data_IF_843312690949
#
_entry.id   IF_843312690949
#
_cell.length_a   1.000
_cell.length_b   1.000
_cell.length_c   1.000
_cell.angle_alpha   90.00
_cell.angle_beta   90.00
_cell.angle_gamma   90.00
#
_symmetry.space_group_name_H-M   'P 1'
#
loop_
_entity.id
_entity.type
_entity.pdbx_description
1 polymer ?
#
# COMPACT_ATOMS: atom_id res chain seq x y z
N UNK A 1 -5.69 -16.33 23.03
CA UNK A 1 -4.68 -16.46 21.55
C UNK A 1 -3.91 -15.32 20.96
N UNK A 2 -2.60 -15.03 21.27
CA UNK A 2 -2.05 -13.92 21.48
C UNK A 2 -2.42 -13.73 19.22
N UNK A 3 -2.09 -14.51 18.84
CA UNK A 3 -2.25 -14.96 16.76
C UNK A 3 -3.41 -13.72 16.70
N UNK A 4 -4.68 -13.46 17.17
CA UNK A 4 -5.66 -12.83 16.83
C UNK A 4 -5.05 -11.66 16.73
N UNK A 5 -4.45 -11.07 17.98
CA UNK A 5 -4.32 -9.74 17.93
C UNK A 5 -2.78 -9.43 16.94
N UNK A 6 -2.02 -10.15 16.50
CA UNK A 6 -1.13 -10.10 15.39
C UNK A 6 -1.72 -9.53 14.20
N UNK A 7 -2.88 -11.33 13.57
CA UNK A 7 -3.39 -10.80 12.68
C UNK A 7 -4.59 -9.39 12.39
N UNK A 8 -5.11 -9.25 13.49
CA UNK A 8 -5.83 -7.61 13.57
C UNK A 8 -4.92 -6.40 13.31
N UNK A 9 -3.65 -6.72 13.98
CA UNK A 9 -2.19 -5.70 13.83
C UNK A 9 -1.76 -5.70 12.31
N UNK A 10 -1.75 -6.86 11.49
CA UNK A 10 -1.44 -6.95 9.85
C UNK A 10 -2.48 -6.39 9.71
N UNK A 11 -3.83 -6.78 9.60
CA UNK A 11 -4.94 -6.62 8.66
C UNK A 11 -5.56 -5.00 9.17
N UNK A 12 -5.56 -4.43 10.25
CA UNK A 12 -5.50 -3.18 10.30
C UNK A 12 -4.31 -2.16 9.73
N UNK A 13 -3.38 -2.43 9.93
CA UNK A 13 -2.40 -1.39 8.78
C UNK A 13 -2.37 -1.76 7.28
N UNK A 14 -2.89 -2.88 6.64
CA UNK A 14 -2.68 -3.36 5.76
C UNK A 14 -3.92 -3.08 4.84
N UNK A 15 -5.22 -3.39 5.73
CA UNK A 15 -6.17 -2.63 5.04
C UNK A 15 -7.03 -1.51 5.53
N UNK A 16 -6.56 -0.65 6.26
CA UNK A 16 -6.18 0.70 6.67
C UNK A 16 -5.69 1.49 5.52
N UNK A 17 -4.45 1.18 4.99
CA UNK A 17 -3.50 1.41 3.96
C UNK A 17 -4.31 1.83 2.27
N UNK A 18 -5.24 0.19 2.16
CA UNK A 18 -5.91 -0.05 1.50
C UNK A 18 -7.21 0.40 1.05
N UNK A 19 -7.95 0.98 2.33
CA UNK A 19 -9.56 1.95 2.51
C UNK A 19 -8.30 2.86 1.98
N UNK A 20 -7.44 3.63 2.83
CA UNK A 20 -7.54 5.00 2.30
C UNK A 20 -7.07 5.16 0.95
N UNK A 21 -6.85 3.69 -0.24
CA UNK A 21 -6.44 3.59 -1.36
C UNK A 21 -7.56 3.83 -2.20
N UNK A 22 -8.62 4.08 -1.67
CA UNK A 22 -9.68 3.59 -2.44
C UNK A 22 -10.39 4.26 -2.70
N UNK A 23 -10.22 5.15 -3.65
CA UNK A 23 -10.93 6.55 -4.44
C UNK A 23 -11.76 6.03 -4.67
N UNK A 24 -12.65 5.47 -5.24
CA UNK A 24 -13.86 4.74 -6.18
C UNK A 24 -15.08 3.50 -4.96
N UNK A 25 -15.60 3.70 -4.15
CA UNK A 25 -16.68 3.09 -3.78
C UNK A 25 -17.35 2.07 -5.06
N UNK A 26 -16.83 2.33 -5.92
CA UNK A 26 -17.87 1.63 -7.17
C UNK A 26 -16.87 0.17 -7.41
N UNK A 27 -15.40 0.54 -7.84
CA UNK A 27 -14.28 -0.07 -8.12
C UNK A 27 -12.91 -0.29 -7.04
N UNK A 28 -13.38 -0.99 -5.95
CA UNK A 28 -12.02 -0.65 -5.01
C UNK A 28 -11.04 -1.42 -5.43
N UNK A 29 -10.74 -2.99 -6.09
CA UNK A 29 -10.30 -3.47 -6.48
C UNK A 29 -9.18 -2.79 -7.71
N UNK A 30 -10.04 -2.22 -8.32
CA UNK A 30 -9.37 -1.48 -9.54
C UNK A 30 -8.54 -0.33 -9.23
N UNK A 31 -8.34 0.48 -7.56
CA UNK A 31 -7.97 1.34 -7.45
C UNK A 31 -7.06 0.69 -6.62
N UNK A 32 -7.01 -0.21 -5.72
CA UNK A 32 -5.77 -1.02 -5.24
C UNK A 32 -4.99 -1.36 -6.28
N UNK A 33 -5.09 -2.16 -7.51
CA UNK A 33 -4.22 -2.33 -8.29
C UNK A 33 -3.54 -0.94 -9.07
N UNK A 34 -3.98 -0.08 -9.18
CA UNK A 34 -3.70 1.55 -10.03
C UNK A 34 -2.88 2.12 -8.70
N UNK A 35 -3.16 1.71 -7.14
CA UNK A 35 -2.11 2.65 -6.46
C UNK A 35 -1.13 1.57 -5.96
N UNK A 36 -0.88 0.34 -6.51
CA UNK A 36 -0.30 -0.64 -6.04
C UNK A 36 0.80 -0.49 -7.15
N UNK A 37 1.15 -0.28 -8.48
CA UNK A 37 1.36 0.01 -9.93
C UNK A 37 1.99 1.29 -9.50
N UNK A 38 1.26 2.50 -9.21
CA UNK A 38 2.01 3.42 -8.88
C UNK A 38 2.94 3.73 -7.86
N UNK A 39 3.19 3.13 -6.82
CA UNK A 39 3.77 2.96 -5.59
C UNK A 39 5.22 2.31 -6.24
N UNK A 40 4.47 0.79 -6.78
CA UNK A 40 5.64 0.12 -7.32
C UNK A 40 7.02 0.92 -8.64
N UNK A 41 5.94 1.27 -9.54
CA UNK A 41 6.67 2.55 -10.14
C UNK A 41 7.75 3.28 -9.59
N UNK A 42 7.14 4.12 -8.53
CA UNK A 42 7.96 5.02 -7.32
C UNK A 42 9.00 4.70 -6.95
N UNK A 43 9.26 3.08 -6.75
CA UNK A 43 10.18 2.44 -5.73
C UNK A 43 10.99 2.25 -7.17
N UNK A 44 10.89 2.11 -8.01
CA UNK A 44 11.64 1.60 -9.44
C UNK A 44 12.43 2.65 -9.58
N UNK A 45 11.50 3.21 -9.86
CA UNK A 45 12.27 4.75 -10.25
C UNK A 45 13.12 5.09 -8.69
N UNK A 46 13.16 5.22 -7.74
CA UNK A 46 13.49 5.79 -6.33
C UNK A 46 15.36 4.80 -6.30
N UNK A 47 14.97 3.23 -7.24
CA UNK A 47 16.17 2.65 -6.85
C UNK A 47 16.53 2.95 -8.19
N UNK A 48 16.27 3.07 -9.28
CA UNK A 48 16.69 3.69 -10.62
C UNK A 48 18.00 4.86 -10.68
N UNK A 49 17.33 5.98 -9.78
CA UNK A 49 17.90 6.95 -9.83
C UNK A 49 19.29 7.15 -8.27
N UNK A 50 18.91 5.92 -7.41
CA UNK A 50 19.67 6.36 -5.75
C UNK A 50 19.27 7.31 -5.31
N UNK A 51 17.77 7.78 -5.48
CA UNK A 51 16.84 8.71 -4.74
C UNK A 51 16.57 8.15 -3.23
N UNK A 52 17.46 7.34 -2.53
CA UNK A 52 17.56 7.25 -1.14
C UNK A 52 17.74 7.85 -0.31
N UNK A 53 18.76 8.77 -0.52
CA UNK A 53 19.93 9.11 0.41
C UNK A 53 19.19 10.79 0.78
N UNK A 54 18.26 11.58 0.24
CA UNK A 54 18.26 12.64 0.09
C UNK A 54 16.65 12.87 0.31
N UNK A 55 15.76 12.24 1.64
CA UNK A 55 14.67 12.60 2.47
C UNK A 55 14.66 12.67 3.78
#
# INVERSE_FOLDING_TARGET
>A
GPMWCYWNYVTERYVGFIVRSSKSRKNPYASFARRMREIAQNNAIKVKYQLHDEL
#
